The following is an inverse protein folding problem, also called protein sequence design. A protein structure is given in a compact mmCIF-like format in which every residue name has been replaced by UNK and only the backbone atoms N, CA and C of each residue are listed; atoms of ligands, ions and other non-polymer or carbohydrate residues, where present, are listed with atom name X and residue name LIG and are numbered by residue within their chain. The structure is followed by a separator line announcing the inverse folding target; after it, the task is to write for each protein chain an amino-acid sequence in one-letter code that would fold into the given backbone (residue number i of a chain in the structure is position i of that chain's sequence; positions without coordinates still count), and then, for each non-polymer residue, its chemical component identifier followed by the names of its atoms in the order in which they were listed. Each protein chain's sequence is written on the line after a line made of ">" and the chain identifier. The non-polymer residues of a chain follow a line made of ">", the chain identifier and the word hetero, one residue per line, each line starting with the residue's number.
data_IF_259642897449
#
_entry.id   IF_259642897449
#
_cell.length_a   1.000
_cell.length_b   1.000
_cell.length_c   1.000
_cell.angle_alpha   90.00
_cell.angle_beta   90.00
_cell.angle_gamma   90.00
#
_symmetry.space_group_name_H-M   'P 1'
#
loop_
_entity.id
_entity.type
_entity.pdbx_description
1 polymer ?
#
# COMPACT_ATOMS: atom_id res chain seq x y z
N UNK A 1 -2.95 3.36 -13.02
CA UNK A 1 -1.69 2.75 -13.18
C UNK A 1 -1.85 1.85 -12.37
N UNK A 2 -1.69 0.26 -12.27
CA UNK A 2 -1.14 -0.16 -11.40
C UNK A 2 0.24 -0.13 -10.25
N UNK A 3 0.11 -0.02 -9.11
CA UNK A 3 0.98 0.27 -8.55
C UNK A 3 1.86 -1.07 -8.73
N UNK A 4 3.06 -1.71 -8.96
CA UNK A 4 3.72 -2.80 -8.83
C UNK A 4 4.14 -3.01 -7.60
N UNK A 5 4.55 -2.06 -6.52
CA UNK A 5 5.13 -1.79 -5.57
C UNK A 5 4.39 -1.13 -4.44
N UNK A 6 3.98 -1.59 -3.41
CA UNK A 6 3.53 -1.25 -2.37
C UNK A 6 5.12 -0.48 -0.90
N UNK A 7 6.08 0.60 -1.30
CA UNK A 7 6.73 0.73 -0.32
C UNK A 7 6.60 2.48 0.16
N UNK A 8 4.88 2.00 0.02
CA UNK A 8 4.67 3.84 0.96
C UNK A 8 4.48 3.24 2.79
N UNK A 9 4.40 1.86 3.23
CA UNK A 9 4.65 1.86 4.11
C UNK A 9 5.32 2.09 5.56
N UNK A 10 4.57 2.40 6.22
CA UNK A 10 5.74 2.78 7.62
C UNK A 10 7.09 1.90 7.53
N UNK A 11 8.30 2.26 8.01
CA UNK A 11 9.30 1.82 8.29
C UNK A 11 10.34 2.32 9.26
N UNK A 12 10.40 1.32 10.37
CA UNK A 12 11.40 0.84 11.20
C UNK A 12 12.44 0.93 10.73
N UNK A 13 13.59 1.55 11.61
CA UNK A 13 15.38 0.93 11.87
C UNK A 13 15.34 -0.08 13.12
N UNK A 14 15.90 -1.15 12.82
CA UNK A 14 16.68 -2.03 13.57
C UNK A 14 18.01 -1.30 14.32
N UNK A 15 17.28 -1.36 16.24
CA UNK A 15 18.25 -0.93 16.71
C UNK A 15 20.06 -1.20 16.67
N UNK A 16 20.50 -0.69 16.53
CA UNK A 16 22.24 -1.30 16.39
C UNK A 16 21.86 -2.22 15.28
N UNK A 17 21.66 -1.83 14.20
CA UNK A 17 22.09 -2.52 12.50
C UNK A 17 21.67 -1.48 11.87
N UNK A 18 22.75 -1.23 11.16
CA UNK A 18 22.76 -0.46 9.92
C UNK A 18 22.01 -0.62 8.83
N UNK A 19 21.84 0.19 8.49
CA UNK A 19 20.89 -0.44 6.99
C UNK A 19 19.81 -1.44 6.76
N UNK A 20 19.52 -1.84 7.72
CA UNK A 20 18.40 -2.48 8.45
C UNK A 20 17.27 -1.71 8.85
N UNK A 21 15.74 -2.42 8.14
CA UNK A 21 14.24 -1.62 8.31
C UNK A 21 13.48 -2.98 8.20
N UNK A 22 12.30 -2.52 8.87
CA UNK A 22 10.97 -3.50 8.80
C UNK A 22 9.93 -2.47 9.15
N UNK A 23 8.77 -3.15 8.30
CA UNK A 23 7.36 -3.01 8.87
C UNK A 23 7.66 -2.25 10.40
N UNK A 24 6.98 -0.99 10.72
CA UNK A 24 6.44 -0.63 12.08
C UNK A 24 4.98 -0.91 12.29
N UNK A 25 4.38 -2.32 11.49
CA UNK A 25 3.16 -2.80 12.14
C UNK A 25 3.50 -4.23 11.90
N UNK A 26 3.92 -5.04 11.22
CA UNK A 26 4.64 -6.21 11.31
C UNK A 26 6.02 -7.12 11.40
N UNK A 27 6.68 -5.44 12.05
CA UNK A 27 7.99 -5.75 11.88
C UNK A 27 8.88 -6.78 11.31
N UNK A 28 8.23 -7.08 9.92
CA UNK A 28 8.70 -7.55 8.96
C UNK A 28 9.88 -6.90 8.19
N UNK A 29 11.02 -7.32 7.74
CA UNK A 29 12.06 -6.81 7.21
C UNK A 29 11.89 -6.30 5.88
N UNK A 30 12.26 -5.21 5.37
CA UNK A 30 11.65 -4.33 4.19
C UNK A 30 12.46 -5.73 2.90
N UNK A 31 13.81 -6.62 3.35
CA UNK A 31 14.08 -7.39 2.50
C UNK A 31 13.42 -8.74 2.25
N UNK A 32 12.40 -9.19 3.52
CA UNK A 32 11.87 -9.83 3.17
C UNK A 32 10.37 -9.24 2.30
N UNK A 33 9.59 -8.72 2.98
CA UNK A 33 8.38 -7.58 1.96
C UNK A 33 8.62 -7.64 0.42
N UNK A 34 9.96 -6.82 0.14
CA UNK A 34 9.86 -7.09 -1.17
C UNK A 34 9.08 -6.08 -1.86
N UNK A 35 8.71 -5.29 -1.35
CA UNK A 35 7.95 -4.03 -1.78
C UNK A 35 6.52 -4.75 -2.39
N UNK A 36 6.06 -6.28 -1.78
CA UNK A 36 4.75 -7.25 -2.25
C UNK A 36 3.94 -6.99 -0.72
N UNK A 37 2.74 -6.68 -1.06
CA UNK A 37 1.95 -6.69 0.04
C UNK A 37 1.98 -8.15 0.69
N UNK A 38 1.95 -9.23 -0.52
CA UNK A 38 2.00 -10.62 -0.03
C UNK A 38 3.06 -10.72 0.84
N UNK A 39 4.15 -9.99 0.47
CA UNK A 39 5.30 -10.17 1.82
C UNK A 39 5.02 -9.74 2.99
N UNK A 40 4.40 -9.24 3.50
CA UNK A 40 3.65 -8.46 4.59
C UNK A 40 2.97 -9.97 5.28
N UNK A 41 3.21 -9.99 6.72
CA UNK A 41 2.79 -10.94 7.35
C UNK A 41 0.70 -10.61 7.39
N UNK A 42 0.25 -12.11 7.63
CA UNK A 42 -1.34 -11.60 7.45
C UNK A 42 -2.26 -10.91 8.58
N UNK A 43 -1.63 -10.66 9.85
CA UNK A 43 -1.90 -10.09 10.72
C UNK A 43 -1.69 -8.13 10.29
N UNK A 44 -0.59 -7.87 9.56
CA UNK A 44 -0.06 -6.70 9.26
C UNK A 44 -2.03 -5.88 8.81
N UNK A 45 -1.25 -4.56 10.20
CA UNK A 45 -2.57 -3.80 9.51
C UNK A 45 -2.38 -2.86 8.06
N UNK A 46 -1.08 -2.58 7.86
CA UNK A 46 -1.30 -1.70 6.64
C UNK A 46 -1.67 -2.63 5.44
N UNK A 47 -1.54 -4.31 5.29
CA UNK A 47 -1.87 -5.11 4.26
C UNK A 47 -3.45 -5.22 4.41
N UNK A 48 -3.98 -5.25 5.23
CA UNK A 48 -5.21 -5.13 5.99
C UNK A 48 -6.16 -4.00 4.98
N UNK A 49 -5.60 -2.76 5.85
CA UNK A 49 -6.10 -1.86 5.06
C UNK A 49 -5.91 -1.64 3.13
N UNK A 50 -4.82 -1.51 3.01
CA UNK A 50 -4.12 -1.96 1.58
C UNK A 50 -5.66 -2.89 0.61
N UNK A 51 -5.35 -3.74 1.13
CA UNK A 51 -6.64 -5.21 0.51
C UNK A 51 -8.06 -4.45 0.79
N UNK A 52 -8.94 -3.95 1.89
CA UNK A 52 -9.62 -3.10 2.38
C UNK A 52 -9.94 -2.22 1.07
N UNK A 53 -8.92 -1.45 0.85
CA UNK A 53 -8.80 -0.02 -0.34
C UNK A 53 -8.94 -0.62 -1.77
N UNK A 54 -8.25 -1.73 -1.75
CA UNK A 54 -8.31 -1.97 -2.90
C UNK A 54 -10.05 -2.62 -3.06
N UNK A 55 -10.38 -3.82 -2.25
CA UNK A 55 -11.61 -4.10 -2.56
C UNK A 55 -12.81 -2.96 -2.87
N UNK A 56 -12.48 -1.63 -1.83
CA UNK A 56 -13.32 -0.68 -1.90
C UNK A 56 -12.90 0.28 -3.00
N UNK A 57 -12.48 0.36 -3.77
CA UNK A 57 -11.53 1.02 -5.05
C UNK A 57 -12.64 0.36 -5.82
N UNK A 58 -12.68 -0.96 -6.77
CA UNK A 58 -13.19 -1.48 -7.45
C UNK A 58 -14.45 -1.02 -7.00
N UNK A 59 -15.22 -0.61 -6.34
CA UNK A 59 -16.60 -0.29 -6.30
C UNK A 59 -16.82 1.42 -6.63
N UNK A 60 -15.75 2.11 -6.77
CA UNK A 60 -15.91 3.37 -7.21
C UNK A 60 -15.51 3.44 -8.38
N UNK A 61 -15.92 3.11 -9.40
CA UNK A 61 -16.04 3.40 -10.79
C UNK A 61 -17.20 3.80 -11.53
N UNK A 62 -17.55 5.03 -10.61
CA UNK A 62 -18.40 6.15 -10.90
C UNK A 62 -18.35 6.97 -10.45
N UNK A 63 -17.70 7.95 -10.94
CA UNK A 63 -18.31 9.61 -11.05
C UNK A 63 -16.99 10.47 -11.43
N UNK A 64 -16.46 10.38 -12.02
CA UNK A 64 -15.89 11.52 -12.85
C UNK A 64 -16.23 11.82 -14.14
N UNK A 65 -16.85 11.89 -14.83
CA UNK A 65 -17.38 12.26 -16.18
C UNK A 65 -18.39 12.85 -16.86
N UNK A 66 -18.59 14.02 -16.14
CA UNK A 66 -19.31 15.54 -16.58
C UNK A 66 -18.72 17.07 -16.07
N UNK A 67 -18.24 17.24 -17.01
CA UNK A 67 -17.33 18.70 -16.58
C UNK A 67 -16.84 19.21 -17.57
N UNK A 68 -17.18 19.31 -19.07
CA UNK A 68 -18.08 19.90 -20.06
C UNK A 68 -18.53 19.65 -20.60
N UNK A 69 -19.49 19.97 -21.27
CA UNK A 69 -20.87 19.82 -22.45
C UNK A 69 -20.77 21.39 -22.59
N UNK A 70 -20.34 22.58 -23.45
CA UNK A 70 -21.70 23.55 -23.67
C UNK A 70 -21.06 23.88 -24.46
N UNK A 71 -20.94 23.80 -26.05
CA UNK A 71 -22.30 24.57 -26.48
C UNK A 71 -22.11 26.03 -27.21
N UNK A 72 -21.22 26.51 -28.51
CA UNK A 72 -22.03 27.61 -29.29
C UNK A 72 -21.05 27.17 -30.48
#
# INVERSE_FOLDING_TARGET
>A
MQKLFYIDYPQEAYEGQAHRYRCAFCQEETTKINGRLEGHLPSCEYRVQQEKAEAVASKVGVAYAASSSSTA
#
